data_IF_929165496709
#
_entry.id   IF_929165496709
#
_cell.length_a   1.000
_cell.length_b   1.000
_cell.length_c   1.000
_cell.angle_alpha   90.00
_cell.angle_beta   90.00
_cell.angle_gamma   90.00
#
_symmetry.space_group_name_H-M   'P 1'
#
loop_
_entity.id
_entity.type
_entity.pdbx_description
1 polymer ?
#
# COMPACT_ATOMS: atom_id res chain seq x y z
N UNK A 1 -8.12 -6.34 -29.94
CA UNK A 1 -8.15 -5.62 -28.69
C UNK A 1 -6.76 -6.58 -28.03
N UNK A 2 -5.73 -5.83 -27.62
CA UNK A 2 -4.99 -6.62 -26.90
C UNK A 2 -5.50 -6.40 -25.39
N UNK A 3 -5.71 -7.06 -24.45
CA UNK A 3 -5.63 -7.32 -23.35
C UNK A 3 -4.42 -7.31 -22.67
N UNK A 4 -3.91 -5.99 -22.07
CA UNK A 4 -2.77 -6.04 -21.50
C UNK A 4 -3.05 -6.06 -19.78
N UNK A 5 -2.29 -7.17 -19.22
CA UNK A 5 -2.44 -7.48 -17.68
C UNK A 5 -1.08 -7.64 -17.32
N UNK A 6 -1.15 -6.69 -16.12
CA UNK A 6 0.43 -6.40 -15.42
C UNK A 6 0.00 -7.06 -13.82
N UNK A 7 0.76 -7.92 -13.46
CA UNK A 7 0.75 -8.07 -12.17
C UNK A 7 1.83 -7.77 -11.30
N UNK A 8 1.37 -7.11 -10.08
CA UNK A 8 3.13 -6.06 -9.22
C UNK A 8 2.77 -6.79 -7.71
N UNK A 9 4.16 -6.50 -7.01
CA UNK A 9 4.54 -6.69 -5.83
C UNK A 9 4.42 -5.43 -5.54
N UNK A 10 3.65 -4.34 -4.52
CA UNK A 10 4.45 -3.45 -3.68
C UNK A 10 4.62 -3.51 -2.16
N UNK A 11 5.57 -3.49 -2.26
CA UNK A 11 6.54 -3.67 -1.06
C UNK A 11 5.70 -2.98 -0.12
N UNK A 12 5.68 -2.81 1.12
CA UNK A 12 5.53 -1.79 2.60
C UNK A 12 7.18 -1.37 2.84
N UNK A 13 7.14 0.05 3.55
CA UNK A 13 8.09 0.63 3.76
C UNK A 13 7.80 0.76 5.16
N UNK A 14 9.25 1.43 5.99
CA UNK A 14 9.20 1.57 7.09
C UNK A 14 10.22 3.26 6.99
N UNK A 15 9.22 4.28 7.27
CA UNK A 15 9.10 5.47 7.45
C UNK A 15 10.11 6.25 8.92
N UNK A 16 10.70 7.12 8.62
CA UNK A 16 11.90 7.97 9.79
C UNK A 16 12.40 7.04 10.40
N UNK A 17 13.29 6.84 10.06
CA UNK A 17 14.98 6.12 10.01
C UNK A 17 15.57 7.15 11.38
N UNK A 18 14.57 7.17 12.35
CA UNK A 18 15.52 7.94 13.30
C UNK A 18 15.76 9.33 13.34
N UNK A 19 16.55 9.89 12.80
CA UNK A 19 16.81 11.54 13.09
C UNK A 19 16.39 11.96 11.26
N UNK A 20 16.38 10.91 10.89
CA UNK A 20 15.31 11.11 9.14
C UNK A 20 14.23 11.32 9.08
N UNK A 21 13.72 12.10 10.08
CA UNK A 21 12.13 12.19 10.07
C UNK A 21 11.77 12.34 8.56
N UNK A 22 10.70 12.56 7.78
CA UNK A 22 10.33 12.76 6.73
C UNK A 22 11.28 13.22 5.63
N UNK A 23 12.58 12.33 5.47
CA UNK A 23 13.78 11.99 4.54
C UNK A 23 13.99 10.80 4.16
N UNK A 24 13.70 9.54 4.99
CA UNK A 24 14.55 8.35 4.59
C UNK A 24 13.12 7.52 5.25
N UNK A 25 12.48 6.81 3.98
CA UNK A 25 12.42 5.21 4.02
C UNK A 25 13.10 3.70 3.95
N UNK A 26 12.68 2.81 3.90
CA UNK A 26 13.74 1.54 4.07
C UNK A 26 12.29 0.39 3.21
N UNK A 27 12.22 -0.24 2.30
CA UNK A 27 11.25 -0.93 1.43
C UNK A 27 11.59 -2.51 2.17
N UNK A 28 10.76 -3.12 2.60
CA UNK A 28 10.75 -3.97 3.38
C UNK A 28 10.31 -5.57 1.99
N UNK A 29 11.07 -6.28 2.01
CA UNK A 29 10.57 -7.58 1.08
C UNK A 29 9.54 -8.70 1.80
N UNK A 30 9.33 -8.63 2.93
CA UNK A 30 8.50 -9.55 4.02
C UNK A 30 6.77 -9.39 4.04
N UNK A 31 6.57 -8.05 3.74
CA UNK A 31 5.32 -7.61 4.00
C UNK A 31 5.28 -6.71 1.94
N UNK A 32 3.97 -7.23 1.35
CA UNK A 32 3.56 -6.20 0.14
C UNK A 32 2.32 -6.73 0.09
N UNK A 33 1.73 -5.43 -0.74
CA UNK A 33 0.36 -5.37 -1.29
C UNK A 33 0.67 -6.52 -3.03
N UNK A 34 0.20 -7.04 -3.14
CA UNK A 34 -0.25 -7.65 -4.60
C UNK A 34 -1.44 -6.73 -5.49
N UNK A 35 -0.72 -6.17 -6.67
CA UNK A 35 -1.98 -5.34 -7.33
C UNK A 35 -1.82 -6.11 -8.73
N UNK A 36 -2.92 -6.63 -9.28
CA UNK A 36 -3.17 -6.62 -10.58
C UNK A 36 -3.34 -5.36 -11.54
N UNK A 37 -3.13 -4.97 -12.30
CA UNK A 37 -4.01 -4.16 -13.22
C UNK A 37 -3.84 -4.23 -14.60
N UNK A 38 -5.26 -4.49 -15.55
CA UNK A 38 -5.60 -4.91 -16.70
C UNK A 38 -6.62 -3.84 -17.72
N UNK A 39 -6.26 -3.64 -18.83
CA UNK A 39 -6.48 -2.88 -19.77
C UNK A 39 -7.72 -3.22 -20.18
N UNK A 40 -9.02 -2.67 -19.62
CA UNK A 40 -10.27 -3.71 -20.43
C UNK A 40 -10.76 -2.84 -21.74
N UNK A 41 -10.40 -1.42 -21.99
CA UNK A 41 -10.19 -1.10 -23.52
C UNK A 41 -9.76 0.39 -23.54
N UNK A 42 -10.34 1.06 -24.53
CA UNK A 42 -9.92 2.38 -24.82
C UNK A 42 -11.32 3.34 -24.61
N UNK A 43 -11.17 4.14 -24.05
CA UNK A 43 -12.29 5.01 -24.12
C UNK A 43 -12.70 6.22 -25.18
N UNK A 44 -13.53 6.99 -25.36
CA UNK A 44 -13.40 8.16 -26.42
C UNK A 44 -13.77 9.26 -26.01
N UNK A 45 -14.32 9.58 -24.63
CA UNK A 45 -13.68 10.76 -23.95
C UNK A 45 -13.12 10.83 -22.56
N UNK A 46 -13.39 10.25 -21.62
CA UNK A 46 -12.55 10.38 -20.41
C UNK A 46 -12.06 9.03 -19.77
N UNK A 47 -10.57 8.59 -19.04
CA UNK A 47 -10.12 7.44 -18.56
C UNK A 47 -11.30 6.68 -17.60
N UNK A 48 -11.34 6.03 -17.49
CA UNK A 48 -12.60 5.04 -16.55
C UNK A 48 -11.42 3.99 -15.70
N UNK A 49 -11.73 4.52 -14.53
CA UNK A 49 -10.60 3.40 -13.40
C UNK A 49 -11.49 2.56 -12.40
N UNK A 50 -11.57 1.07 -12.33
CA UNK A 50 -12.40 0.81 -11.28
C UNK A 50 -11.18 -0.20 -10.88
N UNK A 51 -11.99 -0.37 -9.10
CA UNK A 51 -10.84 -0.61 -8.15
C UNK A 51 -11.97 -1.45 -7.52
N UNK A 52 -11.51 -2.70 -7.18
CA UNK A 52 -11.81 -3.60 -6.13
C UNK A 52 -10.49 -4.22 -5.51
N UNK A 53 -11.05 -4.04 -4.38
CA UNK A 53 -9.78 -4.39 -2.86
C UNK A 53 -10.29 -5.10 -1.97
N UNK A 54 -9.57 -5.74 -1.34
CA UNK A 54 -9.56 -6.96 -0.53
C UNK A 54 -8.76 -6.27 0.37
N UNK A 55 -9.60 -6.19 1.77
CA UNK A 55 -8.62 -5.55 3.10
C UNK A 55 -8.27 -3.73 2.87
N UNK A 56 -9.26 -3.32 1.89
CA UNK A 56 -9.19 -1.91 1.87
C UNK A 56 -10.16 -1.48 1.27
N UNK A 57 -10.80 -0.24 0.77
CA UNK A 57 -12.01 0.57 0.62
C UNK A 57 -11.63 0.30 -0.81
N UNK A 58 -13.01 0.16 -2.19
CA UNK A 58 -13.03 0.09 -3.08
C UNK A 58 -13.43 1.13 -3.72
N UNK A 59 -13.61 1.25 -5.15
CA UNK A 59 -14.07 2.42 -6.21
C UNK A 59 -12.79 3.96 -5.80
N UNK A 60 -13.50 4.81 -5.40
CA UNK A 60 -12.71 6.26 -5.67
C UNK A 60 -12.31 6.68 -4.04
N UNK A 61 -12.64 6.34 -3.08
CA UNK A 61 -11.77 6.51 -2.47
C UNK A 61 -10.09 5.75 -1.75
N UNK A 62 -10.12 4.67 -2.81
CA UNK A 62 -9.18 3.83 -3.11
C UNK A 62 -7.80 4.92 -3.46
N UNK A 63 -6.51 5.65 -2.97
CA UNK A 63 -5.28 5.49 -3.29
C UNK A 63 -4.99 5.34 -4.65
N UNK A 64 -5.23 3.77 -4.50
CA UNK A 64 -4.91 3.46 -6.46
C UNK A 64 -5.89 4.12 -7.31
N UNK A 65 -7.29 4.14 -6.93
CA UNK A 65 -7.60 4.88 -8.27
C UNK A 65 -7.36 6.27 -8.37
N UNK A 66 -7.03 7.12 -7.26
CA UNK A 66 -7.02 8.32 -7.43
C UNK A 66 -5.27 8.36 -7.99
N UNK A 67 -4.44 7.93 -8.01
CA UNK A 67 -2.68 7.96 -8.66
C UNK A 67 -3.11 7.11 -10.05
N UNK A 68 -4.15 6.20 -10.47
CA UNK A 68 -4.24 5.70 -11.50
C UNK A 68 -5.18 6.75 -12.52
N UNK A 69 -5.59 7.36 -11.90
CA UNK A 69 -6.52 8.14 -12.89
C UNK A 69 -5.55 9.85 -13.25
N UNK A 70 -4.84 10.19 -12.00
CA UNK A 70 -3.95 11.03 -12.14
C UNK A 70 -3.05 10.86 -13.34
N UNK A 71 -2.46 9.41 -13.15
CA UNK A 71 -1.42 9.17 -14.61
C UNK A 71 -2.40 8.91 -15.28
N UNK A 72 -3.65 8.77 -16.01
CA UNK A 72 -4.10 8.56 -16.99
C UNK A 72 -4.42 9.82 -17.50
N UNK A 73 -4.78 11.09 -17.01
CA UNK A 73 -4.74 12.35 -16.93
C UNK A 73 -3.40 12.73 -17.25
N UNK A 74 -2.47 12.07 -17.11
CA UNK A 74 -1.13 13.39 -17.03
C UNK A 74 -0.58 12.79 -18.14
N UNK A 75 -0.69 11.36 -18.34
CA UNK A 75 -0.23 10.76 -19.80
C UNK A 75 -1.33 11.29 -21.53
N UNK A 76 -2.20 12.02 -20.75
CA UNK A 76 -3.25 12.13 -22.33
C UNK A 76 -4.20 11.18 -22.37
N UNK A 77 -4.00 10.01 -21.47
CA UNK A 77 -4.94 8.44 -21.93
C UNK A 77 -5.92 8.31 -21.64
N UNK A 78 -6.81 7.65 -22.57
CA UNK A 78 -8.57 7.62 -22.42
C UNK A 78 -8.48 6.44 -22.32
N UNK A 79 -8.05 5.20 -21.19
CA UNK A 79 -8.26 4.03 -21.31
C UNK A 79 -9.29 3.70 -20.03
N UNK A 80 -9.84 2.12 -20.25
CA UNK A 80 -10.51 1.60 -19.07
C UNK A 80 -9.54 0.60 -18.46
N UNK A 81 -8.99 0.99 -17.16
CA UNK A 81 -8.15 0.06 -16.46
C UNK A 81 -9.36 -0.29 -15.12
N UNK A 82 -8.79 -1.58 -15.05
CA UNK A 82 -9.28 -2.53 -14.12
C UNK A 82 -8.03 -2.75 -13.35
N UNK A 83 -8.23 -2.38 -11.88
CA UNK A 83 -7.42 -2.48 -10.25
C UNK A 83 -7.74 -3.61 -9.59
N UNK A 84 -7.13 -4.68 -9.58
CA UNK A 84 -7.61 -5.95 -7.98
C UNK A 84 -6.25 -5.50 -7.13
N UNK A 85 -7.15 -5.25 -6.09
CA UNK A 85 -5.36 -4.87 -5.01
C UNK A 85 -5.88 -6.16 -3.89
N UNK A 86 -5.41 -7.12 -3.56
CA UNK A 86 -4.97 -7.75 -2.26
C UNK A 86 -3.75 -6.75 -1.33
N UNK A 87 -4.50 -6.63 0.03
CA UNK A 87 -3.57 -6.12 0.95
C UNK A 87 -2.64 -7.23 1.56
N UNK A 88 -1.76 -7.42 1.93
CA UNK A 88 -1.15 -8.80 2.89
C UNK A 88 -1.70 -8.63 4.69
N UNK A 89 -1.88 -7.06 4.76
CA UNK A 89 -2.20 -6.83 6.08
C UNK A 89 -3.34 -5.91 5.74
N UNK A 90 -4.30 -6.16 7.54
CA UNK A 90 -5.57 -5.45 7.55
C UNK A 90 -4.53 -3.82 7.98
N UNK A 91 -5.50 -2.77 7.82
CA UNK A 91 -5.19 -1.25 7.80
C UNK A 91 -5.29 -1.80 9.60
N UNK A 92 -4.50 -2.35 10.41
CA UNK A 92 -4.63 -1.36 11.46
C UNK A 92 -4.86 0.19 11.91
N UNK A 93 -5.71 0.68 12.36
CA UNK A 93 -6.02 1.91 12.77
C UNK A 93 -4.27 1.86 13.45
N UNK A 94 -3.51 2.50 12.69
CA UNK A 94 -2.20 2.33 13.73
C UNK A 94 -1.46 3.70 13.24
N UNK A 95 -2.10 4.75 14.26
CA UNK A 95 -0.87 5.91 15.16
C UNK A 95 -0.08 4.52 16.05
N UNK A 96 1.11 4.79 15.05
CA UNK A 96 1.76 3.70 16.10
C UNK A 96 2.41 2.55 15.96
N UNK A 97 3.17 1.85 14.88
CA UNK A 97 3.60 0.55 14.83
C UNK A 97 4.91 0.74 16.02
N UNK A 98 4.80 -0.09 17.00
CA UNK A 98 5.89 -0.49 17.79
C UNK A 98 5.99 -1.69 17.43
N UNK A 99 7.50 -1.79 16.63
CA UNK A 99 8.25 -2.89 16.43
C UNK A 99 9.10 -3.49 17.78
N UNK A 100 8.54 -3.92 18.26
CA UNK A 100 9.44 -4.28 19.37
C UNK A 100 9.73 -5.92 18.83
N UNK A 101 11.25 -6.00 18.50
CA UNK A 101 11.81 -7.28 17.96
C UNK A 101 12.54 -7.81 19.77
N UNK A 102 11.70 -8.80 20.00
CA UNK A 102 12.28 -10.27 21.34
C UNK A 102 13.49 -10.84 20.30
N UNK A 103 14.76 -10.58 21.00
CA UNK A 103 15.74 -11.34 20.59
C UNK A 103 15.47 -12.99 21.41
N UNK A 104 15.96 -14.07 20.70
CA UNK A 104 15.40 -15.44 21.67
C UNK A 104 16.72 -15.59 22.67
N UNK A 105 16.63 -15.54 24.18
CA UNK A 105 17.63 -16.33 24.91
C UNK A 105 18.91 -15.24 25.48
N UNK A 106 18.59 -14.57 26.43
CA UNK A 106 19.30 -14.40 27.73
C UNK A 106 18.94 -14.55 28.61
N UNK A 107 19.48 -15.35 29.43
CA UNK A 107 18.56 -15.79 31.03
C UNK A 107 18.80 -14.09 32.45
N UNK A 108 17.87 -14.06 32.59
CA UNK A 108 17.09 -13.49 33.94
C UNK A 108 15.99 -12.58 33.71
N UNK A 109 14.60 -13.11 34.71
CA UNK A 109 13.97 -12.39 35.01
C UNK A 109 13.91 -11.01 34.95
N UNK A 110 13.21 -9.79 33.97
CA UNK A 110 11.91 -9.02 34.30
C UNK A 110 10.94 -8.72 33.46
N UNK A 111 10.07 -8.66 33.78
CA UNK A 111 8.68 -8.08 32.74
C UNK A 111 8.35 -7.10 33.37
N UNK A 112 8.69 -5.95 32.11
CA UNK A 112 8.67 -4.73 32.21
C UNK A 112 8.17 -4.02 30.81
N UNK A 113 6.71 -4.09 31.12
CA UNK A 113 5.78 -3.69 30.27
C UNK A 113 5.73 -1.74 30.30
N UNK A 114 6.17 -1.36 29.72
CA UNK A 114 6.34 0.27 29.66
C UNK A 114 5.44 0.75 28.53
N UNK A 115 4.03 0.89 28.96
CA UNK A 115 2.95 2.10 28.70
C UNK A 115 3.25 3.72 28.09
N UNK A 116 3.35 4.19 27.55
CA UNK A 116 3.83 5.00 27.06
C UNK A 116 2.29 5.98 26.03
N UNK A 117 1.37 6.36 27.61
CA UNK A 117 0.21 7.24 27.07
C UNK A 117 0.63 8.35 26.86
N UNK A 118 0.46 8.91 26.34
CA UNK A 118 0.48 10.67 25.45
C UNK A 118 -0.59 11.01 25.72
N UNK A 119 -1.11 11.94 25.87
CA UNK A 119 -2.62 12.70 26.73
C UNK A 119 -3.11 12.93 24.78
#
# INVERSE_FOLDING_TARGET
MTVSRVRVKAPSSIANLGVLFDLAALAVSYAYDTVTVEVVGRQSSEPRVEVEAVGAPSGESNTAYVAARKLLEYLDEKLHVRILLRRAYRPAWVSGVVVLQRQPRCTLSTRSLVVLSSR
#
